data_IF_418310183362
#
_entry.id   IF_418310183362
#
_cell.length_a   1.000
_cell.length_b   1.000
_cell.length_c   1.000
_cell.angle_alpha   90.00
_cell.angle_beta   90.00
_cell.angle_gamma   90.00
#
_symmetry.space_group_name_H-M   'P 1'
#
loop_
_entity.id
_entity.type
_entity.pdbx_description
1 polymer ?
#
# COMPACT_ATOMS: atom_id res chain seq x y z
N UNK A 1 -4.21 19.59 -12.49
CA UNK A 1 -4.15 20.86 -12.77
C UNK A 1 -3.18 21.68 -11.95
N UNK A 2 -2.00 22.37 -12.10
CA UNK A 2 -1.28 23.23 -11.31
C UNK A 2 -2.55 24.42 -10.66
N UNK A 3 -2.04 24.42 -9.52
CA UNK A 3 -2.41 26.04 -8.93
C UNK A 3 -2.18 27.32 -9.78
N UNK A 4 -0.80 27.23 -9.70
CA UNK A 4 -1.07 28.50 -10.78
C UNK A 4 -1.62 29.01 -12.43
N UNK A 5 -1.88 27.44 -12.50
CA UNK A 5 -2.32 27.47 -13.92
C UNK A 5 -4.01 27.39 -13.92
N UNK A 6 -4.25 27.12 -12.63
CA UNK A 6 -5.85 27.21 -12.36
C UNK A 6 -6.41 28.79 -12.03
N UNK A 7 -5.38 29.51 -11.26
CA UNK A 7 -5.58 30.91 -11.53
C UNK A 7 -4.90 31.71 -11.88
N UNK A 8 -4.58 31.86 -13.18
CA UNK A 8 -4.18 32.14 -14.12
C UNK A 8 -5.01 31.99 -15.14
N UNK A 9 -5.89 30.79 -15.37
CA UNK A 9 -6.87 31.00 -16.26
C UNK A 9 -8.13 31.37 -15.89
N UNK A 10 -8.21 31.55 -14.71
CA UNK A 10 -9.71 31.93 -13.61
C UNK A 10 -9.67 33.56 -13.46
N UNK A 11 -8.02 34.14 -13.58
CA UNK A 11 -8.07 35.72 -13.73
C UNK A 11 -7.68 36.25 -14.67
N UNK A 12 -7.88 35.08 -16.15
CA UNK A 12 -7.54 35.79 -17.24
C UNK A 12 -5.77 36.73 -17.53
N UNK A 13 -4.71 35.95 -16.68
CA UNK A 13 -3.39 36.39 -16.32
C UNK A 13 -2.68 36.03 -17.36
N UNK A 14 -1.93 36.33 -18.27
CA UNK A 14 -0.84 35.96 -19.28
C UNK A 14 0.12 35.79 -18.36
N UNK A 15 0.09 34.14 -18.51
CA UNK A 15 1.79 33.40 -18.52
C UNK A 15 2.51 33.88 -19.51
N UNK A 16 3.75 34.69 -19.47
CA UNK A 16 4.98 34.58 -20.01
C UNK A 16 5.76 33.09 -19.76
N UNK A 17 5.17 32.65 -20.18
CA UNK A 17 6.18 31.25 -20.37
C UNK A 17 6.22 31.26 -22.20
N UNK A 18 7.42 30.89 -23.00
CA UNK A 18 7.32 30.20 -24.58
C UNK A 18 6.58 28.86 -24.42
N UNK A 19 5.60 29.15 -24.47
CA UNK A 19 3.89 28.12 -24.28
C UNK A 19 4.27 26.63 -24.76
N UNK A 20 4.94 26.85 -25.78
CA UNK A 20 4.58 25.53 -26.74
C UNK A 20 5.68 24.48 -26.11
N UNK A 21 7.17 24.72 -26.09
CA UNK A 21 7.78 23.55 -25.70
C UNK A 21 7.27 23.35 -24.26
N UNK A 22 7.16 23.84 -23.03
CA UNK A 22 6.55 23.51 -21.65
C UNK A 22 5.52 22.61 -22.11
N UNK A 23 4.79 22.96 -23.08
CA UNK A 23 3.55 22.48 -23.10
C UNK A 23 3.20 21.31 -23.80
N UNK A 24 4.48 20.87 -24.34
CA UNK A 24 4.50 19.52 -24.93
C UNK A 24 5.19 18.44 -23.97
N UNK A 25 6.21 19.02 -23.31
CA UNK A 25 7.27 18.55 -22.29
C UNK A 25 6.32 17.69 -21.44
N UNK A 26 5.51 18.65 -20.83
CA UNK A 26 4.10 17.97 -19.95
C UNK A 26 3.17 17.11 -20.53
N UNK A 27 2.97 17.50 -21.94
CA UNK A 27 1.90 16.57 -21.89
C UNK A 27 2.74 15.62 -22.67
N UNK A 28 3.65 15.56 -22.96
CA UNK A 28 4.58 14.07 -23.07
C UNK A 28 4.80 13.06 -21.60
N UNK A 29 5.01 13.78 -20.34
CA UNK A 29 5.23 13.39 -19.36
C UNK A 29 3.41 12.84 -18.54
N UNK A 30 2.44 13.73 -19.19
CA UNK A 30 1.34 13.23 -18.39
C UNK A 30 1.00 12.11 -19.13
N UNK A 31 1.19 11.86 -20.61
CA UNK A 31 0.88 10.75 -21.62
C UNK A 31 1.72 9.28 -21.16
N UNK A 32 2.67 9.73 -21.23
CA UNK A 32 3.87 8.87 -20.12
C UNK A 32 3.43 8.39 -18.94
N UNK A 33 2.65 8.77 -18.06
CA UNK A 33 2.27 8.38 -16.86
C UNK A 33 1.12 7.56 -17.12
N UNK A 34 0.20 8.20 -17.81
CA UNK A 34 -0.93 7.84 -18.24
C UNK A 34 -0.98 5.85 -18.56
N UNK A 35 0.03 6.18 -19.74
CA UNK A 35 0.29 5.08 -19.99
C UNK A 35 1.46 3.71 -18.98
N UNK A 36 1.54 4.23 -18.38
CA UNK A 36 2.45 3.55 -17.23
C UNK A 36 0.95 3.31 -16.36
N UNK A 37 0.19 3.50 -15.78
CA UNK A 37 -1.07 3.56 -15.19
C UNK A 37 -2.27 2.41 -15.82
N UNK A 38 -2.07 2.64 -16.87
CA UNK A 38 -2.63 1.59 -17.85
C UNK A 38 -2.14 0.14 -17.56
N UNK A 39 -0.65 0.20 -18.10
CA UNK A 39 -0.25 -1.11 -17.48
C UNK A 39 -0.32 -1.65 -16.70
N UNK A 40 -0.45 -0.58 -15.57
CA UNK A 40 -0.77 -1.32 -14.09
C UNK A 40 -1.87 -1.71 -14.11
N UNK A 41 -2.93 -1.51 -14.90
CA UNK A 41 -4.06 -1.70 -14.68
C UNK A 41 -4.54 -3.86 -15.21
N UNK A 42 -3.66 -4.10 -16.42
CA UNK A 42 -3.16 -4.78 -16.90
C UNK A 42 -2.57 -5.73 -16.05
N UNK A 43 -1.79 -5.42 -15.41
CA UNK A 43 -0.92 -6.21 -14.12
C UNK A 43 -1.82 -6.43 -13.27
N UNK A 44 -2.61 -5.54 -12.94
CA UNK A 44 -3.48 -6.18 -11.53
C UNK A 44 -4.30 -7.01 -12.62
N UNK A 45 -5.02 -6.97 -13.64
CA UNK A 45 -5.65 -7.96 -13.81
C UNK A 45 -5.24 -9.55 -14.39
N UNK A 46 -4.10 -9.71 -14.40
CA UNK A 46 -3.01 -10.72 -13.82
C UNK A 46 -2.78 -11.36 -12.97
N UNK A 47 -2.56 -10.71 -11.77
CA UNK A 47 -2.54 -11.26 -10.61
C UNK A 47 -3.72 -11.27 -10.19
N UNK A 48 -4.65 -10.99 -10.51
CA UNK A 48 -6.18 -11.12 -9.47
C UNK A 48 -6.69 -12.52 -10.26
N UNK A 49 -6.42 -13.05 -11.42
CA UNK A 49 -6.39 -13.84 -12.23
C UNK A 49 -5.80 -15.08 -11.40
N UNK A 50 -4.40 -15.06 -11.39
CA UNK A 50 -3.53 -15.97 -10.94
C UNK A 50 -4.05 -15.77 -9.31
N UNK A 51 -4.80 -15.41 -8.31
CA UNK A 51 -5.37 -15.50 -7.20
C UNK A 51 -6.76 -16.74 -7.55
N UNK A 52 -7.69 -15.67 -8.35
CA UNK A 52 -8.84 -16.01 -7.85
C UNK A 52 -9.61 -17.14 -8.83
N UNK A 53 -8.95 -17.33 -10.18
CA UNK A 53 -9.55 -18.32 -11.45
C UNK A 53 -8.33 -19.46 -11.66
N UNK A 54 -6.87 -19.16 -11.22
CA UNK A 54 -6.15 -20.50 -11.52
C UNK A 54 -5.87 -21.62 -10.71
N UNK A 55 -6.70 -22.67 -11.35
CA UNK A 55 -6.87 -23.60 -10.38
C UNK A 55 -5.46 -24.70 -10.61
N UNK A 56 -4.42 -24.37 -9.65
CA UNK A 56 -3.14 -24.89 -9.13
C UNK A 56 -3.14 -25.06 -7.94
N UNK A 57 -2.17 -25.95 -6.84
CA UNK A 57 -1.30 -26.08 -5.97
C UNK A 57 -1.36 -24.73 -5.44
N UNK A 58 -0.23 -24.24 -6.15
CA UNK A 58 0.40 -23.09 -5.49
C UNK A 58 -0.80 -21.77 -5.19
N UNK A 59 -1.98 -21.61 -6.12
CA UNK A 59 -2.89 -20.50 -6.42
C UNK A 59 -3.75 -20.92 -5.28
N UNK A 60 -4.20 -21.86 -5.21
CA UNK A 60 -4.70 -22.61 -4.12
C UNK A 60 -4.08 -21.96 -2.54
N UNK A 61 -3.31 -22.63 -2.13
CA UNK A 61 -2.24 -22.24 -0.90
C UNK A 61 -2.35 -20.39 -0.91
N UNK A 62 -2.16 -19.81 -1.70
CA UNK A 62 -2.25 -18.30 -2.07
C UNK A 62 -3.51 -17.83 -2.06
N UNK A 63 -4.93 -18.50 -2.03
CA UNK A 63 -5.99 -18.56 -1.43
C UNK A 63 -6.39 -18.58 -0.34
N UNK A 64 -6.08 -20.09 0.40
CA UNK A 64 -5.68 -19.96 1.75
C UNK A 64 -5.50 -19.11 2.94
N UNK A 65 -4.27 -19.06 2.76
CA UNK A 65 -3.29 -17.69 2.88
C UNK A 65 -3.92 -16.15 3.07
N UNK A 66 -4.56 -16.02 1.96
CA UNK A 66 -4.99 -14.67 1.75
C UNK A 66 -6.93 -14.35 2.67
N UNK A 67 -7.20 -15.35 2.00
CA UNK A 67 -8.49 -15.64 2.75
C UNK A 67 -8.47 -15.73 4.45
N UNK A 68 -7.73 -16.41 4.76
CA UNK A 68 -7.24 -16.83 6.31
C UNK A 68 -6.71 -15.60 6.99
N UNK A 69 -6.26 -14.35 6.14
CA UNK A 69 -6.12 -12.82 7.18
C UNK A 69 -7.20 -12.10 6.92
N UNK A 70 -7.74 -11.91 5.76
CA UNK A 70 -8.93 -11.17 4.93
C UNK A 70 -10.06 -11.95 4.74
N UNK A 71 -11.05 -11.36 4.63
CA UNK A 71 -12.28 -12.12 4.16
C UNK A 71 -12.47 -11.85 2.56
N UNK A 72 -12.93 -13.07 1.88
CA UNK A 72 -13.01 -13.19 0.46
C UNK A 72 -13.31 -12.11 -0.07
N UNK A 73 -14.24 -11.67 0.17
CA UNK A 73 -15.27 -9.95 -0.32
C UNK A 73 -14.11 -9.25 -0.33
N UNK A 74 -13.65 -8.97 0.86
CA UNK A 74 -12.74 -7.96 0.92
C UNK A 74 -11.64 -7.67 0.11
N UNK A 75 -10.75 -8.92 -0.15
CA UNK A 75 -9.44 -9.39 -0.90
C UNK A 75 -10.21 -9.12 -2.15
N UNK A 76 -11.72 -9.14 -2.14
CA UNK A 76 -12.06 -9.10 -3.95
C UNK A 76 -12.10 -7.02 -4.04
N UNK A 77 -12.42 -6.65 -3.19
CA UNK A 77 -12.58 -5.04 -3.48
C UNK A 77 -11.50 -4.30 -3.02
N UNK A 78 -9.67 -5.38 -2.18
CA UNK A 78 -9.27 -4.33 -1.59
C UNK A 78 -8.06 -4.62 -2.92
N UNK A 79 -8.50 -5.89 -4.20
CA UNK A 79 -7.72 -6.18 -5.08
C UNK A 79 -6.52 -6.98 -5.44
N UNK A 80 -6.61 -7.92 -3.64
CA UNK A 80 -5.20 -8.60 -3.38
C UNK A 80 -5.62 -9.76 -4.77
N UNK A 81 -4.02 -9.85 -5.02
CA UNK A 81 -3.83 -11.01 -6.01
C UNK A 81 -2.58 -11.89 -5.55
N UNK A 82 -2.50 -12.77 -6.67
CA UNK A 82 -1.35 -13.32 -6.38
C UNK A 82 0.07 -13.24 -7.72
N UNK A 83 1.74 -13.38 -7.31
CA UNK A 83 2.32 -13.33 -8.43
C UNK A 83 2.62 -15.28 -7.97
N UNK A 84 2.59 -15.69 -9.35
CA UNK A 84 3.18 -17.30 -8.98
C UNK A 84 4.49 -17.32 -9.34
N UNK A 85 5.20 -18.31 -8.85
CA UNK A 85 6.84 -19.03 -8.93
C UNK A 85 7.31 -18.62 -10.26
N UNK A 86 6.50 -19.23 -10.68
CA UNK A 86 7.25 -19.01 -12.47
C UNK A 86 6.77 -17.53 -13.13
N UNK A 87 8.22 -16.92 -13.01
CA UNK A 87 7.69 -15.56 -13.26
C UNK A 87 7.52 -15.63 -14.90
N UNK A 88 8.08 -16.35 -15.54
CA UNK A 88 7.81 -16.06 -16.91
C UNK A 88 6.50 -16.70 -17.61
N UNK A 89 5.52 -16.85 -16.51
CA UNK A 89 4.42 -16.59 -16.96
C UNK A 89 3.96 -15.24 -16.73
N UNK A 90 4.23 -14.10 -16.09
CA UNK A 90 3.64 -13.05 -16.20
C UNK A 90 4.94 -12.47 -17.25
N UNK A 91 6.10 -12.39 -17.72
CA UNK A 91 6.17 -12.32 -18.58
C UNK A 91 5.83 -12.32 -19.92
N UNK A 92 5.19 -13.46 -20.01
CA UNK A 92 4.13 -14.16 -21.12
C UNK A 92 3.45 -13.20 -21.56
N UNK A 93 2.63 -13.37 -20.46
CA UNK A 93 1.03 -12.36 -19.93
C UNK A 93 1.24 -10.83 -20.92
N UNK A 94 2.28 -10.42 -20.25
CA UNK A 94 3.03 -9.13 -21.02
C UNK A 94 2.89 -8.90 -22.14
N UNK A 95 4.02 -9.62 -22.90
CA UNK A 95 4.00 -9.78 -24.00
C UNK A 95 2.88 -10.03 -25.58
N UNK A 96 2.24 -11.28 -24.58
CA UNK A 96 0.76 -10.99 -25.38
C UNK A 96 -0.20 -10.54 -25.39
N UNK A 97 -0.47 -9.34 -24.27
CA UNK A 97 -0.87 -7.90 -24.19
C UNK A 97 -0.18 -6.60 -24.24
N UNK A 98 1.20 -6.92 -25.37
CA UNK A 98 1.63 -5.92 -25.95
C UNK A 98 2.29 -4.85 -24.86
N UNK A 99 2.30 -5.20 -23.58
CA UNK A 99 2.71 -3.85 -22.78
C UNK A 99 4.31 -3.71 -23.24
N UNK A 100 4.55 -2.59 -23.06
CA UNK A 100 6.00 -1.95 -23.13
C UNK A 100 7.10 -2.43 -22.09
N UNK A 101 7.86 -3.45 -22.93
CA UNK A 101 9.03 -3.78 -21.86
C UNK A 101 9.74 -2.90 -20.67
N UNK A 102 9.97 -1.00 -21.17
CA UNK A 102 10.38 0.08 -20.71
C UNK A 102 9.73 -0.03 -20.12
N UNK A 103 8.28 0.65 -19.84
CA UNK A 103 7.06 0.53 -19.01
C UNK A 103 7.61 -0.48 -17.74
N UNK A 104 7.64 -1.84 -18.00
CA UNK A 104 7.67 -2.41 -17.12
C UNK A 104 9.03 -2.75 -15.82
N UNK A 105 9.76 -2.14 -16.59
CA UNK A 105 11.30 -1.92 -15.93
C UNK A 105 11.07 -1.22 -15.19
N UNK A 106 10.31 0.51 -15.60
CA UNK A 106 10.06 1.43 -15.08
C UNK A 106 9.59 1.64 -13.94
N UNK A 107 8.36 0.75 -13.98
CA UNK A 107 7.57 0.37 -12.96
C UNK A 107 7.89 -0.98 -11.88
N UNK A 108 9.02 -0.92 -12.36
CA UNK A 108 10.46 -2.37 -10.81
C UNK A 108 9.14 -3.72 -11.20
N UNK A 109 8.52 -3.96 -12.41
CA UNK A 109 7.78 -5.04 -12.26
C UNK A 109 8.80 -6.49 -13.00
N UNK A 110 9.66 -5.60 -13.53
CA UNK A 110 10.90 -6.22 -14.51
C UNK A 110 12.26 -6.08 -13.81
N UNK A 111 13.08 -7.03 -13.90
CA UNK A 111 14.85 -6.69 -13.31
C UNK A 111 15.90 -7.39 -14.00
N UNK A 112 16.69 -6.67 -14.29
CA UNK A 112 18.07 -7.45 -15.40
C UNK A 112 18.72 -7.73 -14.54
N UNK A 113 19.37 -9.07 -14.56
CA UNK A 113 20.07 -9.79 -13.94
C UNK A 113 21.52 -9.42 -14.18
N UNK A 114 23.03 -9.30 -13.44
CA UNK A 114 23.98 -9.27 -14.09
C UNK A 114 24.48 -10.16 -15.45
N UNK A 115 23.73 -10.96 -15.75
CA UNK A 115 24.38 -11.85 -17.13
C UNK A 115 23.21 -11.53 -18.11
N UNK A 116 22.49 -10.78 -17.75
CA UNK A 116 21.46 -9.65 -18.97
C UNK A 116 20.20 -10.47 -19.18
N UNK A 117 20.01 -11.43 -17.96
CA UNK A 117 18.98 -12.21 -17.97
C UNK A 117 17.81 -11.36 -17.50
N UNK A 118 16.41 -11.48 -18.25
CA UNK A 118 15.57 -10.22 -17.76
C UNK A 118 14.27 -11.48 -16.62
N UNK A 119 14.13 -11.05 -15.57
CA UNK A 119 13.02 -11.81 -14.83
C UNK A 119 12.16 -10.82 -13.90
N UNK A 120 10.79 -11.48 -13.33
CA UNK A 120 9.86 -10.61 -13.09
C UNK A 120 10.37 -10.63 -11.56
N UNK A 121 9.99 -9.25 -11.19
CA UNK A 121 10.26 -8.67 -9.95
C UNK A 121 9.75 -9.55 -8.28
N UNK A 122 8.56 -9.93 -8.94
CA UNK A 122 7.36 -10.52 -7.72
C UNK A 122 7.08 -11.97 -7.80
N UNK A 123 7.70 -12.90 -6.85
CA UNK A 123 7.34 -14.44 -7.27
C UNK A 123 6.92 -14.78 -6.23
N UNK A 124 5.77 -15.64 -5.87
CA UNK A 124 5.66 -16.71 -5.06
C UNK A 124 5.17 -15.64 -3.86
N UNK A 125 4.24 -14.10 -3.97
CA UNK A 125 4.11 -13.16 -3.52
C UNK A 125 2.87 -12.88 -3.32
N UNK A 126 1.91 -12.66 -2.20
CA UNK A 126 0.32 -11.95 -2.33
C UNK A 126 0.89 -10.75 -2.59
N UNK A 127 0.11 -10.22 -3.71
CA UNK A 127 0.81 -9.30 -4.60
C UNK A 127 -0.69 -8.04 -3.75
N UNK A 128 -0.40 -7.06 -3.25
CA UNK A 128 -1.41 -5.85 -2.71
C UNK A 128 -1.02 -4.65 -3.12
N UNK A 129 -1.89 -3.68 -3.71
CA UNK A 129 -1.86 -2.66 -4.53
C UNK A 129 -2.12 -1.60 -3.82
N UNK A 130 -1.11 -0.85 -4.18
CA UNK A 130 -0.60 0.65 -3.48
C UNK A 130 -1.90 1.71 -4.35
N UNK A 131 -2.99 2.47 -3.89
CA UNK A 131 -3.29 3.51 -4.63
C UNK A 131 -3.13 5.11 -4.44
N UNK A 132 -3.38 5.88 -5.55
CA UNK A 132 -3.65 7.19 -5.14
C UNK A 132 -4.82 7.38 -4.61
N UNK A 133 -5.02 8.78 -3.96
CA UNK A 133 -5.67 8.97 -3.29
C UNK A 133 -7.37 8.89 -4.23
N UNK A 134 -7.12 9.15 -5.70
CA UNK A 134 -8.46 8.44 -6.51
C UNK A 134 -8.74 7.28 -6.84
N UNK A 135 -7.99 6.30 -6.36
CA UNK A 135 -8.09 4.81 -6.49
C UNK A 135 -7.55 4.55 -7.24
N UNK A 136 -6.85 4.79 -8.24
CA UNK A 136 -5.89 4.20 -9.07
C UNK A 136 -4.54 3.79 -8.33
N UNK A 137 -4.27 2.54 -8.73
CA UNK A 137 -3.24 2.05 -8.64
C UNK A 137 -1.91 2.31 -9.07
N UNK A 138 -1.14 2.77 -8.23
CA UNK A 138 0.04 2.70 -8.77
C UNK A 138 1.87 2.22 -8.44
N UNK A 139 1.45 1.30 -7.97
CA UNK A 139 2.21 0.58 -7.20
C UNK A 139 1.87 -0.51 -6.33
N UNK A 140 2.88 -1.67 -5.96
CA UNK A 140 2.32 -2.85 -5.37
C UNK A 140 3.53 -2.82 -3.65
N UNK A 141 3.17 -3.33 -2.97
CA UNK A 141 3.80 -4.40 -1.80
C UNK A 141 3.21 -5.36 -1.72
N UNK A 142 4.43 -6.56 -1.79
CA UNK A 142 3.90 -8.02 -1.78
C UNK A 142 4.96 -8.82 -0.64
N UNK A 143 3.93 -9.19 -0.24
CA UNK A 143 4.19 -10.48 1.30
C UNK A 143 4.66 -11.94 0.00
N UNK A 144 6.07 -12.01 0.55
CA UNK A 144 6.45 -13.53 0.41
C UNK A 144 5.75 -14.43 1.52
N UNK A 145 5.72 -15.83 0.88
CA UNK A 145 4.68 -16.77 0.99
C UNK A 145 5.10 -17.93 0.58
N UNK A 146 6.63 -18.40 0.57
CA UNK A 146 7.41 -19.38 0.16
C UNK A 146 8.18 -19.78 1.54
N UNK A 147 8.97 -20.70 1.06
CA UNK A 147 9.51 -21.48 2.30
C UNK A 147 10.87 -20.55 2.58
N UNK A 148 11.51 -20.23 1.61
CA UNK A 148 13.31 -19.57 1.55
C UNK A 148 13.30 -17.87 2.56
N UNK A 149 13.65 -18.75 3.91
CA UNK A 149 14.14 -17.75 5.12
C UNK A 149 14.67 -16.46 4.51
N UNK A 150 15.51 -16.57 3.72
CA UNK A 150 16.40 -15.67 3.20
C UNK A 150 15.53 -14.26 2.26
N UNK A 151 14.30 -14.67 2.32
CA UNK A 151 13.30 -14.12 0.75
C UNK A 151 12.60 -13.10 1.81
N UNK A 152 13.03 -11.32 1.74
CA UNK A 152 12.01 -10.00 2.48
C UNK A 152 10.88 -11.09 2.23
N UNK A 153 10.53 -10.39 3.82
CA UNK A 153 9.08 -11.01 4.47
C UNK A 153 8.33 -10.05 3.17
N UNK A 154 8.43 -8.47 3.23
CA UNK A 154 7.67 -7.68 2.38
C UNK A 154 8.56 -6.92 1.09
N UNK A 155 7.97 -7.15 0.38
CA UNK A 155 8.82 -5.87 -1.05
C UNK A 155 7.84 -5.25 -1.74
N UNK A 156 8.10 -3.88 -2.18
CA UNK A 156 7.63 -2.55 -2.37
C UNK A 156 7.83 -2.53 -3.73
N UNK A 157 7.12 -2.14 -5.10
CA UNK A 157 7.64 -1.59 -6.25
C UNK A 157 8.93 -0.43 -5.89
N UNK A 158 9.24 -0.48 -7.22
CA UNK A 158 10.80 0.96 -7.04
C UNK A 158 10.16 1.93 -6.64
N UNK A 159 10.83 3.29 -6.93
CA UNK A 159 10.00 4.68 -7.11
C UNK A 159 10.16 4.75 -8.94
N UNK A 160 9.14 5.58 -9.24
CA UNK A 160 8.81 5.50 -10.93
C UNK A 160 8.22 6.92 -10.84
N UNK A 161 7.95 6.95 -11.81
CA UNK A 161 7.20 8.47 -12.26
C UNK A 161 5.52 8.66 -11.99
N UNK A 162 5.37 7.50 -11.79
CA UNK A 162 3.76 7.28 -10.85
C UNK A 162 3.78 6.97 -9.22
N UNK A 163 5.01 6.80 -8.90
CA UNK A 163 4.86 5.92 -7.18
C UNK A 163 5.93 6.80 -6.52
N UNK A 164 5.91 7.45 -5.88
CA UNK A 164 6.78 7.84 -4.38
C UNK A 164 6.67 7.38 -3.55
N UNK A 165 7.88 6.37 -2.74
CA UNK A 165 6.92 5.78 -1.13
C UNK A 165 6.98 7.28 -0.49
N UNK A 166 8.18 8.35 -0.18
CA UNK A 166 7.75 9.19 0.49
C UNK A 166 6.61 10.09 0.48
N UNK A 167 5.91 10.04 -0.95
CA UNK A 167 4.90 10.50 -1.02
C UNK A 167 3.40 10.21 -0.76
N UNK A 168 3.33 8.48 -0.74
CA UNK A 168 2.47 8.06 -0.73
C UNK A 168 1.85 7.18 0.52
N UNK A 169 0.68 7.02 0.76
CA UNK A 169 0.07 6.91 1.88
C UNK A 169 -0.83 5.40 1.80
N UNK A 170 -0.74 4.37 2.47
CA UNK A 170 -1.26 2.93 1.84
C UNK A 170 -2.69 3.37 2.86
N UNK A 171 -3.43 3.30 1.74
CA UNK A 171 -5.26 3.55 2.23
C UNK A 171 -5.73 4.74 2.29
N UNK A 172 -5.01 5.40 1.81
CA UNK A 172 -5.39 6.93 1.50
C UNK A 172 -6.87 7.11 0.54
N UNK A 173 -6.83 6.18 -0.21
CA UNK A 173 -7.79 5.75 -1.09
C UNK A 173 -9.46 6.19 -0.80
N UNK A 174 -9.21 4.83 0.30
CA UNK A 174 -10.48 4.70 0.91
C UNK A 174 -10.56 6.07 2.15
N UNK A 175 -9.63 5.75 3.17
CA UNK A 175 -9.57 7.24 4.12
C UNK A 175 -10.38 8.20 3.75
N UNK A 176 -9.90 8.98 2.61
CA UNK A 176 -9.91 10.23 1.98
C UNK A 176 -11.55 10.18 1.34
N UNK A 177 -12.42 9.08 1.52
CA UNK A 177 -13.56 9.22 1.04
C UNK A 177 -14.64 9.45 2.50
N UNK A 178 -13.80 9.28 3.28
CA UNK A 178 -14.59 9.39 4.96
C UNK A 178 -14.71 10.82 5.18
N UNK A 179 -15.91 11.66 4.57
CA UNK A 179 -15.56 12.81 5.30
C UNK A 179 -16.17 13.29 5.91
N UNK A 180 -16.92 12.46 6.96
CA UNK A 180 -17.03 12.82 8.57
C UNK A 180 -16.16 11.96 9.60
N UNK A 181 -15.62 11.32 9.00
CA UNK A 181 -14.00 10.89 9.74
C UNK A 181 -13.27 12.10 10.83
N UNK A 182 -13.81 11.88 12.14
CA UNK A 182 -13.08 13.18 13.54
C UNK A 182 -11.69 12.68 13.25
N UNK A 183 -11.05 11.68 12.61
CA UNK A 183 -9.64 11.72 12.97
C UNK A 183 -9.22 9.99 11.85
N UNK A 184 -7.82 10.05 11.74
CA UNK A 184 -7.58 9.33 11.05
C UNK A 184 -6.70 8.22 11.98
N UNK A 185 -6.60 6.78 11.69
CA UNK A 185 -6.14 6.08 12.15
C UNK A 185 -5.26 5.99 11.51
N UNK A 186 -3.71 5.98 12.33
CA UNK A 186 -2.29 4.97 11.85
C UNK A 186 -1.88 4.16 12.34
N UNK A 187 -1.30 2.87 11.67
CA UNK A 187 -0.80 1.77 11.69
C UNK A 187 0.15 1.67 11.22
N UNK A 188 1.00 0.44 11.44
CA UNK A 188 2.56 0.32 10.95
C UNK A 188 2.68 -0.05 9.25
N UNK A 189 1.76 -0.63 8.88
CA UNK A 189 1.78 -1.19 7.99
C UNK A 189 0.72 -1.94 7.18
N UNK A 190 0.96 -2.00 5.76
CA UNK A 190 -0.34 -2.17 4.86
C UNK A 190 -1.27 -3.29 5.36
N UNK A 191 -0.45 -4.44 5.76
CA UNK A 191 -1.73 -5.66 6.54
C UNK A 191 -2.32 -4.91 7.57
N UNK A 192 -2.33 -4.18 8.04
CA UNK A 192 -2.61 -3.50 9.40
C UNK A 192 -3.71 -2.51 8.95
N UNK A 193 -3.60 -2.18 7.90
CA UNK A 193 -4.49 -1.48 6.84
C UNK A 193 -5.57 -2.08 6.70
N UNK A 194 -4.92 -2.81 5.74
CA UNK A 194 -6.43 -4.14 5.56
C UNK A 194 -6.91 -4.50 6.34
N UNK A 195 -6.61 -5.31 7.62
CA UNK A 195 -7.33 -5.72 8.47
C UNK A 195 -8.36 -4.63 9.05
N UNK A 196 -8.11 -3.60 9.59
CA UNK A 196 -8.32 -2.29 9.66
C UNK A 196 -9.84 -1.98 9.00
N UNK A 197 -9.41 -1.97 7.67
CA UNK A 197 -10.30 -1.81 6.71
C UNK A 197 -11.25 -2.79 6.41
N UNK A 198 -11.44 -4.10 6.78
CA UNK A 198 -11.83 -5.15 6.36
C UNK A 198 -12.98 -5.65 7.19
N UNK A 199 -12.43 -4.72 8.35
CA UNK A 199 -14.09 -4.46 9.75
C UNK A 199 -14.18 -3.35 9.80
N UNK A 200 -14.33 -2.36 9.05
CA UNK A 200 -15.31 -1.24 8.47
C UNK A 200 -14.30 0.15 9.45
N UNK A 201 -13.04 -0.03 9.88
CA UNK A 201 -12.17 1.13 9.97
C UNK A 201 -11.76 1.56 8.56
N UNK A 202 -12.27 2.10 7.65
CA UNK A 202 -11.65 2.26 6.74
C UNK A 202 -10.86 4.25 6.34
N UNK A 203 -11.20 4.80 7.55
CA UNK A 203 -10.26 5.86 8.18
C UNK A 203 -8.94 5.35 8.47
N UNK A 204 -8.60 4.32 8.01
CA UNK A 204 -7.05 3.53 8.46
C UNK A 204 -5.90 3.51 7.32
N UNK A 205 -4.89 4.33 7.74
CA UNK A 205 -3.59 4.63 7.10
C UNK A 205 -2.52 4.57 7.45
N UNK A 206 -1.67 4.07 6.40
CA UNK A 206 -0.25 3.49 7.11
C UNK A 206 1.01 4.47 6.36
N UNK A 207 2.02 4.86 6.87
CA UNK A 207 3.38 4.99 5.78
C UNK A 207 3.69 3.79 4.95
N UNK A 208 4.15 3.75 4.07
CA UNK A 208 4.86 2.57 3.53
C UNK A 208 7.09 2.55 3.86
N UNK A 209 7.17 2.98 5.07
CA UNK A 209 8.34 3.11 5.31
C UNK A 209 8.45 3.73 6.93
N UNK A 210 9.61 3.06 7.37
CA UNK A 210 9.57 3.85 9.11
C UNK A 210 9.53 5.30 9.59
N UNK A 211 10.23 5.87 7.89
CA UNK A 211 9.97 7.37 8.79
C UNK A 211 9.20 7.97 7.95
N UNK A 212 8.25 9.06 8.56
CA UNK A 212 7.21 9.64 8.30
C UNK A 212 7.70 10.67 7.45
N UNK A 213 6.91 11.99 6.06
CA UNK A 213 7.56 12.75 5.35
C UNK A 213 6.48 14.32 5.64
N UNK A 214 7.06 15.04 5.16
CA UNK A 214 6.23 15.95 5.30
C UNK A 214 5.50 16.51 4.49
N UNK A 215 5.09 15.25 3.13
CA UNK A 215 4.53 15.30 2.02
C UNK A 215 3.05 14.53 2.82
N UNK A 216 3.50 13.40 3.59
CA UNK A 216 2.17 12.17 3.82
C UNK A 216 1.61 13.11 5.01
N UNK A 217 2.39 13.82 5.74
CA UNK A 217 1.51 14.84 6.90
C UNK A 217 0.61 15.56 5.78
N UNK A 218 1.39 16.33 4.77
CA UNK A 218 0.52 17.35 4.34
C UNK A 218 -0.65 16.86 3.60
N UNK A 219 -0.58 15.51 3.18
CA UNK A 219 -1.71 14.86 2.65
C UNK A 219 -2.80 14.48 3.67
N UNK A 220 -2.64 14.47 4.82
CA UNK A 220 -3.05 14.44 5.93
C UNK A 220 -4.52 15.39 6.34
N UNK A 221 -3.46 16.25 6.43
CA UNK A 221 -3.92 17.71 6.86
C UNK A 221 -5.21 17.97 5.81
N UNK A 222 -5.27 18.03 4.63
CA UNK A 222 -6.15 17.79 3.49
C UNK A 222 -7.79 17.33 4.54
N UNK A 223 -7.81 16.24 5.12
CA UNK A 223 -8.86 15.76 5.43
C UNK A 223 -9.09 15.39 6.72
N UNK A 224 -8.29 15.59 7.63
CA UNK A 224 -8.59 15.83 9.27
C UNK A 224 -7.11 16.28 10.04
N UNK A 225 -7.78 16.93 10.97
CA UNK A 225 -6.87 17.66 12.22
C UNK A 225 -6.61 16.74 13.48
N UNK A 226 -7.11 15.36 13.58
CA UNK A 226 -6.54 14.72 14.38
C UNK A 226 -6.30 13.41 13.73
N UNK A 227 -5.28 12.90 14.53
CA UNK A 227 -4.77 11.22 14.49
C UNK A 227 -4.84 10.44 15.64
N UNK A 228 -5.22 9.07 15.27
CA UNK A 228 -4.90 7.91 16.68
C UNK A 228 -3.87 6.92 16.05
N UNK A 229 -2.78 7.05 16.66
CA UNK A 229 -2.14 6.26 16.45
C UNK A 229 -2.09 4.34 17.22
N UNK A 230 -1.89 3.30 16.36
CA UNK A 230 -1.93 2.24 17.07
C UNK A 230 -0.85 1.76 16.74
N UNK A 231 0.23 1.36 17.78
CA UNK A 231 1.68 0.51 17.66
C UNK A 231 0.96 -0.51 17.93
N UNK A 232 1.95 -1.36 16.98
CA UNK A 232 1.88 -3.25 17.39
C UNK A 232 2.66 -3.47 18.31
N UNK A 233 1.84 -4.66 19.42
CA UNK A 233 2.15 -4.54 20.56
C UNK A 233 3.59 -5.59 20.73
N UNK A 234 4.85 -5.49 19.99
CA UNK A 234 5.78 -6.51 20.23
C UNK A 234 6.65 -6.30 21.14
N UNK A 235 6.11 -6.30 22.57
CA UNK A 235 7.37 -5.70 23.68
C UNK A 235 8.20 -6.94 23.44
N UNK A 236 9.60 -6.80 23.15
CA UNK A 236 10.73 -7.62 23.48
C UNK A 236 10.89 -7.80 25.20
N UNK A 237 11.27 -9.10 25.31
CA UNK A 237 11.48 -9.63 26.90
C UNK A 237 12.28 -8.16 27.24
N UNK A 238 12.01 -7.85 28.63
CA UNK A 238 13.01 -7.12 29.39
C UNK A 238 12.80 -5.37 28.91
N UNK A 239 12.41 -5.06 27.92
CA UNK A 239 11.81 -3.54 27.24
C UNK A 239 10.73 -3.07 28.47
N UNK A 240 10.13 -2.12 28.57
CA UNK A 240 9.17 -1.48 28.93
C UNK A 240 7.80 -1.34 27.82
N UNK A 241 8.41 -1.03 26.49
CA UNK A 241 8.15 -0.52 25.27
C UNK A 241 8.56 -1.64 24.12
N UNK A 242 7.83 -1.53 22.99
CA UNK A 242 8.04 -2.41 21.83
C UNK A 242 8.90 -1.49 21.06
N UNK A 243 9.51 -1.71 19.88
CA UNK A 243 9.70 -0.66 19.36
C UNK A 243 8.70 0.05 17.85
N UNK A 244 7.27 -0.53 18.07
CA UNK A 244 6.36 -0.18 17.64
C UNK A 244 6.11 1.43 18.49
N UNK A 245 6.29 1.07 19.80
CA UNK A 245 5.82 2.35 20.50
C UNK A 245 7.04 3.67 20.20
N UNK A 246 7.95 3.13 20.06
CA UNK A 246 9.02 4.30 20.13
C UNK A 246 8.83 5.12 18.41
N UNK A 247 8.59 4.18 17.84
CA UNK A 247 8.40 4.52 16.51
C UNK A 247 7.09 6.26 16.64
N UNK A 248 5.69 5.46 17.47
CA UNK A 248 4.48 6.08 17.28
C UNK A 248 5.05 7.51 18.35
N UNK A 249 6.01 7.28 19.15
CA UNK A 249 6.23 8.35 20.09
C UNK A 249 6.79 9.16 19.13
N UNK A 250 8.01 9.10 18.35
CA UNK A 250 8.51 10.20 17.33
C UNK A 250 7.64 10.72 16.27
N UNK A 251 7.17 9.69 15.84
CA UNK A 251 6.05 10.21 15.33
C UNK A 251 4.79 11.42 14.84
N UNK A 252 4.28 10.52 16.05
CA UNK A 252 3.51 11.28 16.98
C UNK A 252 3.79 12.72 17.55
N UNK A 253 5.11 12.77 17.51
CA UNK A 253 5.90 14.30 18.05
C UNK A 253 5.83 14.88 17.02
N UNK A 254 6.03 14.40 15.76
CA UNK A 254 5.99 15.27 14.33
C UNK A 254 4.97 15.44 14.12
N UNK A 255 3.70 14.69 14.35
CA UNK A 255 2.34 15.29 14.09
C UNK A 255 1.77 16.71 15.11
N UNK A 256 2.54 16.73 15.98
CA UNK A 256 2.07 17.20 16.94
C UNK A 256 2.78 18.51 16.66
N UNK A 257 3.87 18.54 16.21
CA UNK A 257 4.35 19.80 15.57
C UNK A 257 4.12 20.58 14.30
N UNK A 258 3.57 19.74 13.62
CA UNK A 258 2.85 19.70 12.33
C UNK A 258 1.13 19.99 12.37
N UNK A 259 0.49 20.55 14.29
CA UNK A 259 -0.64 20.89 14.30
C UNK A 259 -1.98 19.93 14.24
N UNK A 260 -1.44 18.72 14.58
CA UNK A 260 -2.45 17.70 14.52
C UNK A 260 -2.76 17.49 16.22
N UNK A 261 -3.75 17.46 16.72
CA UNK A 261 -4.33 16.63 17.45
C UNK A 261 -3.81 14.92 17.88
N UNK A 262 -3.09 14.47 18.38
CA UNK A 262 -2.82 13.01 18.40
C UNK A 262 -3.37 12.19 19.32
N UNK A 263 -3.86 11.36 19.72
CA UNK A 263 -4.06 10.49 20.32
C UNK A 263 -3.30 9.22 20.47
N UNK A 264 -2.69 8.27 21.22
CA UNK A 264 -2.33 6.98 21.03
C UNK A 264 -3.36 5.76 22.05
N UNK A 265 -3.12 4.60 20.84
CA UNK A 265 -4.25 3.58 21.59
C UNK A 265 -3.45 2.33 21.32
N UNK A 266 -3.09 1.64 23.01
CA UNK A 266 -2.80 0.27 23.13
C UNK A 266 -3.38 -0.46 23.03
N UNK A 267 -2.97 -1.91 21.93
CA UNK A 267 -4.28 -2.83 22.37
C UNK A 267 -3.95 -3.71 23.24
N UNK A 268 -4.85 -4.44 23.23
CA UNK A 268 -4.46 -5.09 24.62
C UNK A 268 -3.68 -5.98 24.79
N UNK A 269 -2.86 -6.25 25.54
CA UNK A 269 -1.97 -7.62 25.45
C UNK A 269 -3.30 -8.60 25.37
N UNK A 270 -3.27 -9.57 24.17
CA UNK A 270 -3.47 -11.02 24.32
C UNK A 270 -2.92 -11.93 25.19
N UNK A 271 -3.30 -12.37 26.44
CA UNK A 271 -2.67 -13.28 27.72
C UNK A 271 -2.80 -14.34 26.75
N UNK A 272 -1.36 -15.37 26.51
CA UNK A 272 -1.05 -16.08 25.77
C UNK A 272 -1.87 -17.47 25.69
N UNK A 273 -3.32 -17.33 26.41
CA UNK A 273 -4.60 -18.48 26.77
C UNK A 273 -5.08 -18.76 26.07
N UNK A 274 -5.05 -18.23 24.88
CA UNK A 274 -6.11 -18.36 23.26
C UNK A 274 -5.12 -18.35 22.09
N UNK A 275 -4.22 -18.89 21.97
CA UNK A 275 -3.46 -19.57 20.94
C UNK A 275 -3.80 -21.10 20.84
N UNK A 276 -4.80 -20.73 19.41
CA UNK A 276 -4.96 -21.35 18.85
C UNK A 276 -3.56 -22.27 17.94
N UNK A 277 -2.96 -23.33 18.07
CA UNK A 277 -2.09 -24.06 17.96
C UNK A 277 -1.78 -23.64 15.98
N UNK A 278 -2.62 -23.50 15.60
CA UNK A 278 -2.57 -23.21 13.99
C UNK A 278 -2.55 -21.91 13.47
N UNK A 279 -2.36 -20.67 14.18
CA UNK A 279 -2.35 -19.29 13.61
C UNK A 279 -0.87 -19.35 14.26
N UNK A 280 -0.02 -18.55 13.37
CA UNK A 280 1.27 -18.53 13.26
C UNK A 280 1.45 -17.25 14.34
N UNK A 281 2.30 -17.17 15.46
CA UNK A 281 2.41 -16.20 16.42
C UNK A 281 2.96 -14.90 15.87
N UNK A 282 2.89 -14.64 14.98
CA UNK A 282 3.19 -13.15 14.70
C UNK A 282 2.24 -12.19 13.93
N UNK A 283 0.69 -13.11 14.33
CA UNK A 283 -0.49 -11.84 14.15
C UNK A 283 -1.28 -11.71 15.50
N UNK A 284 -0.48 -10.60 16.23
CA UNK A 284 -1.28 -10.03 17.38
C UNK A 284 -2.80 -8.91 17.05
N UNK A 285 -2.50 -8.93 15.70
CA UNK A 285 -3.65 -8.37 15.56
C UNK A 285 -5.08 -9.17 15.24
N UNK A 286 -5.21 -10.42 15.35
CA UNK A 286 -6.58 -11.00 15.33
C UNK A 286 -6.87 -11.11 16.55
N UNK A 287 -6.34 -10.88 17.91
CA UNK A 287 -7.15 -11.12 19.12
C UNK A 287 -7.90 -9.82 19.42
N UNK A 288 -7.45 -8.78 18.96
CA UNK A 288 -7.93 -6.99 19.12
C UNK A 288 -9.12 -6.88 18.63
N UNK A 289 -9.53 -7.37 17.39
CA UNK A 289 -10.56 -7.23 17.19
C UNK A 289 -12.24 -8.38 17.88
N UNK A 290 -11.78 -9.06 18.16
CA UNK A 290 -12.97 -9.20 19.37
C UNK A 290 -13.66 -8.58 20.24
N UNK A 291 -12.84 -7.49 20.35
CA UNK A 291 -13.11 -6.23 21.53
C UNK A 291 -13.87 -5.26 20.90
N UNK A 292 -13.50 -4.61 20.19
CA UNK A 292 -14.41 -3.81 19.25
C UNK A 292 -15.33 -3.66 18.61
N UNK A 293 -16.51 -4.90 18.50
CA UNK A 293 -17.39 -4.62 17.99
C UNK A 293 -18.27 -3.74 18.84
N UNK A 294 -19.05 -2.69 18.13
CA UNK A 294 -19.59 -1.83 18.86
C UNK A 294 -21.08 -2.57 19.48
N UNK A 295 -21.32 -2.61 20.80
CA UNK A 295 -22.30 -3.35 21.41
C UNK A 295 -23.82 -2.56 20.50
N UNK A 296 -24.87 -3.12 20.44
CA UNK A 296 -25.93 -2.96 20.19
C UNK A 296 -26.68 -1.97 20.58
#
# INVERSE_FOLDING_TARGET
MDAVRFIAKHHNIPIEYTQEEYNEKQMAEEKHRESLLVALDYIQAYFLKCLRTTDNIECKQARDYAYGRWPEEFCSVAGIGYAPVDGNLFIDYCQKRSLNEEALFELGMLKRGEDGHIYAMFRQRIMIPIRNRWGRIIAYTARYIGHNPKAPKYINSSTSPVYSKGETLFGIDRASRQRNADYFIIVEGAPDVLRMQSVGFDNTVAALGTAWTDSQFEQLKKNTSSLCFIPDSDVAEGKPYGAGFEAVMANGAMAIRKGFHVTVRELPFAKASVVDENIPSEDTFQVCLLYTSPSP
#
